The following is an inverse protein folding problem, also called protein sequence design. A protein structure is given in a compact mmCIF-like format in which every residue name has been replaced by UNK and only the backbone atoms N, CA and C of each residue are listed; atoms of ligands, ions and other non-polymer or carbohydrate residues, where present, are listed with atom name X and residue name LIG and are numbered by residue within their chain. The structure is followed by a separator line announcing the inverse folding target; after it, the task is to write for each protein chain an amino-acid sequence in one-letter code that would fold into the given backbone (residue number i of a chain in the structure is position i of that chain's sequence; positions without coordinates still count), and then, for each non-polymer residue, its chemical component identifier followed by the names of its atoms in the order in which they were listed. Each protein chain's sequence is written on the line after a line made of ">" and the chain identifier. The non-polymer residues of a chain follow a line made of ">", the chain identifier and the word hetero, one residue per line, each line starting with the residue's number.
data_IF_706295303023
#
_entry.id   IF_706295303023
#
_cell.length_a   1.000
_cell.length_b   1.000
_cell.length_c   1.000
_cell.angle_alpha   90.00
_cell.angle_beta   90.00
_cell.angle_gamma   90.00
#
_symmetry.space_group_name_H-M   'P 1'
#
loop_
_entity.id
_entity.type
_entity.pdbx_description
1 polymer ?
#
# COMPACT_ATOMS: atom_id res chain seq x y z
N UNK A 1 9.41 -31.01 1.00
CA UNK A 1 9.24 -30.44 2.14
C UNK A 1 9.92 -30.65 3.15
N UNK A 2 10.84 -28.69 3.37
CA UNK A 2 11.87 -28.89 4.45
C UNK A 2 10.96 -28.68 5.73
N UNK A 3 11.00 -29.68 6.68
CA UNK A 3 10.73 -29.39 7.75
C UNK A 3 11.33 -28.54 8.31
N UNK A 4 10.68 -27.03 8.43
CA UNK A 4 10.94 -25.51 9.40
C UNK A 4 10.18 -25.92 10.41
N UNK A 5 10.97 -26.14 11.84
CA UNK A 5 10.78 -26.16 12.72
C UNK A 5 10.67 -24.09 13.25
N UNK A 6 9.32 -23.91 12.48
CA UNK A 6 9.00 -22.51 12.82
C UNK A 6 9.02 -22.41 14.57
N UNK A 7 9.42 -21.57 15.22
CA UNK A 7 9.25 -20.91 16.53
C UNK A 7 9.00 -19.74 16.81
N UNK A 8 7.40 -19.43 17.36
CA UNK A 8 6.83 -18.40 17.61
C UNK A 8 6.47 -18.28 18.95
N UNK A 9 7.24 -17.26 19.61
CA UNK A 9 8.03 -16.44 21.11
C UNK A 9 7.09 -14.96 21.01
N UNK A 10 6.35 -15.03 21.93
CA UNK A 10 5.48 -13.98 22.91
C UNK A 10 6.95 -13.25 23.42
N UNK A 11 7.28 -12.40 23.62
CA UNK A 11 8.40 -11.27 24.41
C UNK A 11 7.72 -10.91 25.57
N UNK A 12 8.81 -11.43 26.45
CA UNK A 12 8.19 -11.26 28.32
C UNK A 12 7.83 -9.63 28.43
N UNK A 13 8.58 -8.62 27.60
CA UNK A 13 8.11 -7.15 27.92
C UNK A 13 7.67 -6.73 26.42
N UNK A 14 6.71 -6.07 26.58
CA UNK A 14 6.08 -5.21 24.96
C UNK A 14 7.06 -4.10 24.79
N UNK A 15 7.17 -4.45 23.60
CA UNK A 15 8.07 -3.18 22.80
C UNK A 15 7.92 -2.94 21.29
N UNK A 16 7.74 -1.42 21.44
CA UNK A 16 6.58 -1.53 20.20
C UNK A 16 7.75 -1.82 18.92
N UNK A 17 6.95 -1.98 17.61
CA UNK A 17 7.67 -2.73 16.28
C UNK A 17 8.99 -1.38 15.61
N UNK A 18 8.31 -0.37 15.88
CA UNK A 18 8.89 1.43 15.43
C UNK A 18 10.09 1.43 16.52
N UNK A 19 10.31 1.02 17.56
CA UNK A 19 11.48 1.16 18.76
C UNK A 19 11.91 0.09 17.79
N UNK A 20 11.71 -0.98 18.07
CA UNK A 20 13.16 -2.38 17.61
C UNK A 20 13.39 -1.92 16.11
N UNK A 21 12.56 -1.62 15.30
CA UNK A 21 12.78 -1.02 13.80
C UNK A 21 14.32 0.01 13.55
N UNK A 22 13.88 1.25 15.14
CA UNK A 22 14.80 2.05 14.87
C UNK A 22 16.33 1.88 15.40
N UNK A 23 16.18 0.43 16.55
CA UNK A 23 17.70 0.13 17.12
C UNK A 23 18.51 -1.19 16.97
N UNK A 24 17.40 -2.03 16.04
CA UNK A 24 18.40 -3.14 15.23
C UNK A 24 19.04 -2.13 14.15
N UNK A 25 19.74 -3.30 13.90
CA UNK A 25 21.35 -2.78 12.89
C UNK A 25 20.48 -2.78 11.61
N UNK A 26 21.02 -1.83 10.62
CA UNK A 26 20.55 -1.94 9.05
C UNK A 26 20.46 -3.30 8.58
N UNK A 27 19.57 -3.95 7.62
CA UNK A 27 20.05 -4.88 6.92
C UNK A 27 19.32 -4.64 5.47
N UNK A 28 20.22 -5.05 4.43
CA UNK A 28 20.07 -5.00 3.26
C UNK A 28 18.34 -5.10 2.85
N UNK A 29 17.26 -4.67 2.11
CA UNK A 29 16.17 -5.22 2.20
C UNK A 29 14.97 -4.98 3.07
N UNK A 30 15.12 -4.27 3.84
CA UNK A 30 14.69 -4.53 5.43
C UNK A 30 13.30 -3.73 4.56
N UNK A 31 12.26 -4.10 5.59
CA UNK A 31 10.59 -3.85 5.58
C UNK A 31 10.26 -4.15 6.59
N UNK A 32 9.81 -2.68 7.14
CA UNK A 32 8.38 -2.77 8.29
C UNK A 32 7.31 -2.07 7.63
N UNK A 33 6.47 -2.71 7.93
CA UNK A 33 4.73 -2.56 7.60
C UNK A 33 4.36 -2.19 9.08
N UNK A 34 3.73 -0.49 9.15
CA UNK A 34 3.57 -0.14 10.56
C UNK A 34 1.96 0.36 10.24
N UNK A 35 1.65 0.00 11.98
CA UNK A 35 0.05 0.21 11.83
C UNK A 35 0.09 1.37 12.74
N UNK A 36 0.56 2.36 12.83
CA UNK A 36 0.70 3.84 13.64
C UNK A 36 -0.73 4.23 13.85
N UNK A 37 -2.01 4.40 12.91
CA UNK A 37 -3.22 4.08 13.33
C UNK A 37 -3.39 3.10 14.03
N UNK A 38 -3.66 2.37 15.18
CA UNK A 38 -4.85 1.68 16.06
C UNK A 38 -6.17 1.89 15.92
N UNK A 39 -6.77 0.99 14.63
CA UNK A 39 -8.22 0.72 14.69
C UNK A 39 -8.40 -0.83 14.08
N UNK A 40 -9.25 -0.12 13.34
CA UNK A 40 -9.87 -2.11 13.10
C UNK A 40 -9.41 -2.42 12.08
N UNK A 41 -8.69 -1.19 11.10
CA UNK A 41 -7.73 -1.70 9.73
C UNK A 41 -6.33 -2.21 10.12
N UNK A 42 -6.17 -0.81 11.42
CA UNK A 42 -4.59 -0.73 11.63
C UNK A 42 -4.52 -1.52 12.83
N UNK A 43 -4.20 -3.01 12.97
CA UNK A 43 -3.79 -4.11 13.91
C UNK A 43 -2.21 -4.68 14.12
N UNK A 44 -1.96 -4.69 12.67
CA UNK A 44 -0.15 -5.38 13.05
C UNK A 44 0.76 -4.63 12.39
N UNK A 45 1.89 -4.29 13.15
CA UNK A 45 3.36 -4.03 13.23
C UNK A 45 4.26 -5.50 12.68
N UNK A 46 4.66 -5.16 11.11
CA UNK A 46 5.40 -6.30 10.38
C UNK A 46 7.10 -5.87 9.93
N UNK A 47 7.91 -6.51 11.08
CA UNK A 47 9.28 -6.02 10.44
C UNK A 47 10.10 -7.54 9.94
N UNK A 48 9.85 -7.48 8.53
CA UNK A 48 11.17 -8.49 7.95
C UNK A 48 12.39 -8.61 8.16
N UNK A 49 12.78 -9.88 8.50
CA UNK A 49 14.32 -10.12 9.05
C UNK A 49 15.15 -10.94 8.16
N UNK A 50 16.07 -11.18 7.64
CA UNK A 50 17.09 -12.63 7.52
C UNK A 50 16.54 -12.72 5.81
N UNK A 51 16.28 -11.99 4.85
CA UNK A 51 15.98 -12.63 3.45
C UNK A 51 16.29 -13.02 3.02
N UNK A 52 15.53 -14.33 2.09
CA UNK A 52 16.38 -15.85 1.36
C UNK A 52 15.94 -15.90 0.25
N UNK A 53 14.64 -15.10 0.01
CA UNK A 53 13.98 -15.12 -1.58
C UNK A 53 13.98 -13.60 -1.85
N UNK A 54 14.16 -12.93 -3.39
CA UNK A 54 13.76 -11.82 -3.25
C UNK A 54 13.33 -12.03 -5.03
N UNK A 55 11.86 -11.70 -5.19
CA UNK A 55 11.63 -11.69 -6.06
C UNK A 55 11.25 -10.53 -7.13
N UNK A 56 11.62 -10.31 -7.96
CA UNK A 56 11.63 -8.99 -8.15
C UNK A 56 11.92 -8.81 -10.51
N UNK A 57 10.55 -8.62 -10.91
CA UNK A 57 9.61 -7.97 -11.70
C UNK A 57 10.54 -6.20 -12.31
N UNK A 58 11.32 -6.52 -13.24
CA UNK A 58 11.37 -5.23 -14.00
C UNK A 58 11.10 -5.06 -15.65
N UNK A 59 9.59 -4.34 -15.48
CA UNK A 59 9.14 -4.77 -17.02
C UNK A 59 9.08 -6.22 -17.50
N UNK A 60 9.64 -6.69 -18.79
CA UNK A 60 9.10 -8.27 -19.15
C UNK A 60 9.97 -9.36 -18.79
N UNK A 61 11.43 -9.01 -17.88
CA UNK A 61 12.01 -9.67 -17.13
C UNK A 61 11.80 -9.99 -15.63
N UNK A 62 12.16 -10.76 -15.62
CA UNK A 62 11.85 -11.30 -13.91
C UNK A 62 13.40 -12.25 -13.43
N UNK A 63 13.25 -11.61 -11.96
CA UNK A 63 15.02 -11.95 -11.51
C UNK A 63 14.73 -13.07 -10.14
N UNK A 64 15.23 -14.14 -9.91
CA UNK A 64 15.11 -14.32 -8.49
C UNK A 64 16.24 -14.22 -8.08
N UNK A 65 17.18 -13.77 -6.77
CA UNK A 65 17.97 -13.37 -5.98
C UNK A 65 19.02 -12.42 -7.00
N UNK A 66 18.57 -11.55 -7.43
CA UNK A 66 19.49 -10.82 -8.78
C UNK A 66 19.78 -11.54 -9.91
N UNK A 67 18.95 -12.44 -9.79
CA UNK A 67 19.70 -13.21 -11.13
C UNK A 67 18.22 -13.45 -12.34
N UNK A 68 18.65 -13.20 -13.72
CA UNK A 68 17.57 -12.94 -14.45
C UNK A 68 17.13 -14.51 -14.66
N UNK A 69 15.80 -15.01 -14.39
CA UNK A 69 14.72 -15.90 -14.52
C UNK A 69 14.41 -15.86 -15.71
N UNK A 70 14.41 -16.77 -17.08
CA UNK A 70 13.97 -17.13 -18.37
C UNK A 70 12.77 -18.26 -18.87
N UNK A 71 12.98 -19.07 -17.75
CA UNK A 71 12.36 -20.41 -18.69
C UNK A 71 10.95 -20.11 -17.62
N UNK A 72 10.43 -19.43 -17.21
CA UNK A 72 9.13 -19.11 -16.58
C UNK A 72 8.89 -17.63 -15.86
N UNK A 73 7.59 -17.32 -16.16
CA UNK A 73 7.06 -15.91 -16.11
C UNK A 73 7.07 -15.41 -14.58
N UNK A 74 7.01 -14.71 -14.00
CA UNK A 74 7.05 -13.94 -12.74
C UNK A 74 5.87 -14.33 -11.86
N UNK A 75 4.34 -14.29 -12.83
CA UNK A 75 3.55 -15.09 -11.69
C UNK A 75 3.29 -16.04 -12.12
N UNK A 76 3.58 -17.13 -12.96
CA UNK A 76 3.66 -18.65 -13.10
C UNK A 76 4.50 -19.01 -11.99
N UNK A 77 5.54 -18.07 -11.68
CA UNK A 77 6.39 -18.42 -10.74
C UNK A 77 6.03 -18.38 -9.13
N UNK A 78 5.35 -17.52 -9.07
CA UNK A 78 4.69 -16.98 -7.72
C UNK A 78 3.80 -18.26 -7.24
N UNK A 79 2.68 -18.08 -8.40
CA UNK A 79 1.73 -18.81 -8.10
C UNK A 79 2.33 -20.54 -7.44
N UNK A 80 3.10 -21.30 -8.43
CA UNK A 80 3.95 -22.32 -8.26
C UNK A 80 4.79 -22.13 -7.15
N UNK A 81 4.82 -21.32 -6.77
CA UNK A 81 5.60 -21.08 -5.38
C UNK A 81 4.76 -21.06 -4.12
N UNK A 82 3.83 -20.06 -3.94
CA UNK A 82 2.80 -20.60 -3.20
C UNK A 82 2.16 -21.98 -2.61
N UNK A 83 1.70 -22.68 -4.18
CA UNK A 83 1.16 -23.30 -4.13
C UNK A 83 2.27 -25.01 -3.18
N UNK A 84 3.37 -24.89 -3.52
CA UNK A 84 4.46 -25.83 -3.60
C UNK A 84 4.96 -25.40 -1.93
N UNK A 85 4.99 -24.48 -1.34
CA UNK A 85 5.46 -23.63 -0.22
C UNK A 85 4.36 -23.88 0.81
N UNK A 86 3.35 -24.09 0.49
CA UNK A 86 1.92 -23.73 1.42
C UNK A 86 1.97 -24.45 3.15
N UNK A 87 1.98 -23.50 3.79
CA UNK A 87 2.43 -23.44 5.00
C UNK A 87 1.41 -23.36 6.38
N UNK A 88 0.40 -24.29 6.92
CA UNK A 88 -0.26 -23.69 7.52
C UNK A 88 -0.06 -23.05 8.84
N UNK A 89 -0.36 -22.00 9.14
CA UNK A 89 -0.70 -21.17 10.10
C UNK A 89 -1.38 -21.06 11.58
N UNK A 90 -0.77 -21.85 12.31
CA UNK A 90 -1.66 -22.47 13.43
C UNK A 90 -1.63 -20.99 14.78
N UNK A 91 -0.96 -20.32 14.49
CA UNK A 91 -1.04 -19.38 15.43
C UNK A 91 -2.07 -17.94 15.42
N UNK A 92 -2.87 -17.02 16.13
CA UNK A 92 -3.31 -15.95 15.67
C UNK A 92 -2.61 -14.68 14.84
N UNK A 93 -1.57 -14.71 14.95
CA UNK A 93 -0.95 -13.83 14.12
C UNK A 93 -0.97 -13.46 12.13
N UNK A 94 -0.95 -12.30 12.13
CA UNK A 94 -1.34 -12.35 10.78
C UNK A 94 -0.62 -13.14 9.51
N UNK A 95 1.08 -13.67 9.61
CA UNK A 95 1.90 -14.87 8.93
C UNK A 95 2.85 -15.16 9.91
N UNK A 96 3.36 -16.26 10.12
CA UNK A 96 3.98 -16.80 10.41
C UNK A 96 5.43 -17.21 9.40
N UNK A 97 5.13 -17.06 7.95
CA UNK A 97 5.94 -17.68 7.08
C UNK A 97 5.56 -16.72 5.65
N UNK A 98 6.54 -16.02 4.65
CA UNK A 98 5.68 -15.08 3.91
C UNK A 98 6.91 -13.62 3.29
N UNK A 99 6.23 -12.92 2.63
CA UNK A 99 6.96 -12.26 2.16
C UNK A 99 6.20 -10.72 2.62
N UNK A 100 7.03 -9.95 2.65
CA UNK A 100 6.79 -8.21 2.59
C UNK A 100 7.39 -7.84 1.38
N UNK A 101 6.73 -6.66 0.33
CA UNK A 101 6.92 -5.83 -0.92
C UNK A 101 5.54 -5.26 -1.15
N UNK A 102 5.93 -4.99 -2.96
CA UNK A 102 5.12 -4.32 -3.35
C UNK A 102 5.17 -4.55 -4.44
N UNK A 103 3.65 -3.60 -5.29
CA UNK A 103 3.82 -3.90 -6.72
C UNK A 103 3.20 -2.52 -7.02
N UNK A 104 4.05 -1.88 -8.11
CA UNK A 104 4.10 -0.63 -9.06
C UNK A 104 2.14 -0.46 -9.43
N UNK A 105 2.09 0.60 -10.11
CA UNK A 105 1.17 1.06 -10.87
C UNK A 105 1.41 0.78 -12.03
N UNK A 106 2.79 0.41 -13.01
CA UNK A 106 3.30 0.03 -14.29
C UNK A 106 2.82 -1.32 -14.21
N UNK A 107 3.34 -2.21 -12.66
CA UNK A 107 3.72 -3.29 -12.82
C UNK A 107 1.64 -4.04 -13.35
N UNK A 108 0.77 -3.22 -13.01
CA UNK A 108 -0.82 -3.41 -13.07
C UNK A 108 -0.91 -3.17 -14.40
N UNK A 109 -0.32 -2.01 -14.97
CA UNK A 109 -0.33 -1.74 -16.47
C UNK A 109 0.25 -2.56 -17.59
N UNK A 110 1.09 -3.19 -17.02
CA UNK A 110 1.77 -4.26 -18.16
C UNK A 110 0.95 -5.27 -18.07
N UNK A 111 0.27 -6.02 -16.85
CA UNK A 111 -0.34 -6.65 -16.76
C UNK A 111 -1.44 -7.05 -17.55
N UNK A 112 -2.41 -5.75 -17.91
CA UNK A 112 -3.31 -5.63 -18.86
C UNK A 112 -3.30 -5.11 -19.99
N UNK A 113 -1.90 -5.15 -20.43
CA UNK A 113 -1.26 -5.15 -22.04
C UNK A 113 -1.08 -3.49 -22.05
N UNK A 114 -1.53 -2.47 -21.23
CA UNK A 114 -1.63 -1.58 -21.49
C UNK A 114 -0.25 -0.32 -21.95
N UNK A 115 0.00 0.35 -23.69
CA UNK A 115 0.86 0.71 -23.89
C UNK A 115 1.39 1.82 -22.63
N UNK A 116 2.70 1.94 -22.52
CA UNK A 116 3.13 3.37 -22.07
C UNK A 116 3.46 4.07 -23.35
N UNK A 117 3.14 5.66 -23.48
CA UNK A 117 3.63 6.63 -24.57
C UNK A 117 5.09 7.60 -23.45
N UNK A 118 4.83 7.64 -22.48
CA UNK A 118 6.44 8.27 -21.36
C UNK A 118 7.45 6.83 -21.30
N UNK A 119 8.32 7.49 -20.88
CA UNK A 119 9.78 7.37 -20.74
C UNK A 119 9.84 6.89 -19.41
N UNK A 120 11.05 6.45 -19.13
CA UNK A 120 10.69 6.22 -17.29
C UNK A 120 11.82 7.12 -16.87
N UNK A 121 11.54 7.91 -15.94
CA UNK A 121 12.56 9.04 -15.51
C UNK A 121 12.78 8.46 -13.98
N UNK A 122 12.20 7.30 -13.81
CA UNK A 122 12.92 6.52 -12.48
C UNK A 122 13.09 4.93 -12.47
N UNK A 123 14.03 4.73 -11.97
CA UNK A 123 14.63 2.87 -12.23
C UNK A 123 13.77 2.58 -10.77
N UNK A 124 12.70 1.86 -10.98
CA UNK A 124 12.64 1.22 -9.63
C UNK A 124 11.96 -0.33 -9.90
N UNK A 125 11.98 -1.27 -9.55
CA UNK A 125 11.27 -2.40 -10.09
C UNK A 125 9.81 -2.20 -10.16
N UNK A 126 8.98 -2.91 -11.50
CA UNK A 126 7.63 -3.14 -11.21
C UNK A 126 6.74 -4.16 -10.00
N UNK A 127 7.48 -4.95 -9.29
CA UNK A 127 7.14 -5.39 -8.49
C UNK A 127 8.53 -6.03 -8.08
N UNK A 128 8.42 -5.94 -6.13
CA UNK A 128 9.36 -6.66 -5.36
C UNK A 128 8.37 -7.57 -4.33
N UNK A 129 8.91 -9.02 -3.95
CA UNK A 129 8.45 -9.36 -2.83
C UNK A 129 10.10 -10.37 -2.27
N UNK A 130 9.66 -10.44 -0.82
CA UNK A 130 10.77 -10.54 -0.11
C UNK A 130 10.41 -11.32 0.98
N UNK A 131 10.92 -12.63 0.59
CA UNK A 131 9.96 -13.82 1.64
C UNK A 131 11.71 -13.63 3.11
N UNK A 132 11.19 -13.98 4.16
CA UNK A 132 12.15 -13.60 4.89
C UNK A 132 11.96 -14.62 5.99
N UNK A 133 13.17 -15.09 6.19
CA UNK A 133 13.43 -16.34 7.82
C UNK A 133 12.89 -16.28 9.17
N UNK A 134 12.89 -14.68 9.41
CA UNK A 134 11.93 -14.04 10.62
C UNK A 134 11.39 -12.75 10.53
N UNK A 135 10.54 -13.19 11.28
CA UNK A 135 9.47 -11.78 11.14
C UNK A 135 9.28 -11.15 12.87
N UNK A 136 9.39 -10.16 13.09
CA UNK A 136 9.05 -9.01 14.62
C UNK A 136 7.76 -8.89 14.21
N UNK A 137 6.76 -8.94 15.34
CA UNK A 137 5.34 -8.39 14.85
C UNK A 137 4.44 -8.32 16.66
N UNK A 138 4.13 -6.66 16.03
CA UNK A 138 3.25 -6.24 17.34
C UNK A 138 2.03 -6.60 16.94
N UNK A 139 1.43 -6.93 17.54
CA UNK A 139 -0.38 -6.91 17.93
C UNK A 139 -0.54 -5.78 18.83
N UNK A 140 -0.78 -4.04 18.15
CA UNK A 140 -1.03 -3.22 18.43
C UNK A 140 -2.00 -2.96 19.95
N UNK A 141 -2.84 -3.81 19.54
CA UNK A 141 -4.10 -3.59 20.48
C UNK A 141 -4.18 -4.09 21.26
N UNK A 142 -3.43 -5.71 21.29
CA UNK A 142 -3.30 -5.92 22.56
C UNK A 142 -1.78 -5.63 23.45
N UNK A 143 -0.96 -4.93 22.84
CA UNK A 143 0.29 -4.29 23.04
C UNK A 143 1.36 -5.99 23.25
N UNK A 144 1.62 -6.64 22.40
CA UNK A 144 1.98 -7.64 22.42
C UNK A 144 3.04 -7.69 21.54
N UNK A 145 4.74 -8.34 21.77
CA UNK A 145 5.48 -8.08 20.61
C UNK A 145 6.30 -9.45 20.78
N UNK A 146 5.87 -9.91 18.99
CA UNK A 146 6.52 -11.64 19.03
C UNK A 146 7.74 -11.27 18.12
N UNK A 147 8.26 -12.62 18.13
CA UNK A 147 9.12 -13.02 17.32
C UNK A 147 9.10 -14.55 17.00
N UNK A 148 9.33 -14.89 15.50
CA UNK A 148 9.14 -15.83 14.66
C UNK A 148 10.20 -15.75 14.04
N UNK A 149 10.97 -17.35 13.44
CA UNK A 149 11.54 -17.58 13.06
C UNK A 149 11.48 -19.14 12.54
N UNK A 150 12.06 -19.63 11.05
CA UNK A 150 11.32 -20.33 10.41
C UNK A 150 12.78 -21.31 10.16
N UNK A 151 13.88 -21.07 10.41
CA UNK A 151 14.86 -21.84 10.32
C UNK A 151 15.44 -21.89 9.26
N UNK A 152 15.29 -21.41 8.13
CA UNK A 152 15.80 -21.61 6.85
C UNK A 152 17.23 -21.14 6.47
N UNK A 153 17.27 -19.81 7.00
CA UNK A 153 19.04 -19.72 6.70
C UNK A 153 19.74 -19.97 7.92
N UNK A 154 19.35 -20.27 9.01
CA UNK A 154 20.27 -20.83 10.17
C UNK A 154 19.21 -21.23 11.31
N UNK A 155 19.31 -22.37 12.10
CA UNK A 155 18.53 -22.82 12.84
C UNK A 155 17.92 -21.81 13.58
N UNK A 156 16.39 -22.23 13.70
CA UNK A 156 15.10 -21.00 14.12
C UNK A 156 15.56 -21.04 15.57
N UNK A 157 16.01 -21.93 16.32
CA UNK A 157 15.99 -21.69 18.24
C UNK A 157 17.80 -20.44 17.94
N UNK A 158 18.76 -20.61 17.56
CA UNK A 158 19.54 -19.84 16.99
C UNK A 158 19.34 -18.72 16.88
N UNK A 159 18.64 -18.41 15.71
CA UNK A 159 18.10 -17.04 15.30
C UNK A 159 17.43 -16.31 16.39
N UNK A 160 16.40 -17.58 16.46
CA UNK A 160 15.45 -16.86 17.92
C UNK A 160 16.63 -15.81 19.00
N UNK A 161 17.52 -16.55 19.41
CA UNK A 161 18.02 -16.02 20.43
C UNK A 161 19.00 -15.28 20.10
N UNK A 162 19.58 -14.91 19.52
CA UNK A 162 20.07 -13.50 18.47
C UNK A 162 19.19 -12.07 18.14
N UNK A 163 18.13 -12.66 17.72
CA UNK A 163 17.11 -11.16 18.06
C UNK A 163 16.78 -10.92 18.66
N UNK A 164 16.60 -11.86 19.97
CA UNK A 164 15.93 -11.51 20.85
C UNK A 164 17.09 -10.99 22.43
N UNK A 165 18.60 -11.58 22.20
CA UNK A 165 19.30 -10.70 22.72
C UNK A 165 19.59 -9.52 22.02
N UNK A 166 19.23 -9.18 20.37
CA UNK A 166 19.80 -7.63 20.14
C UNK A 166 18.72 -7.05 20.12
N UNK A 167 17.35 -7.00 20.85
CA UNK A 167 16.30 -6.59 20.77
C UNK A 167 16.21 -5.76 22.59
N UNK A 168 16.55 -6.86 23.40
CA UNK A 168 16.65 -6.59 24.54
C UNK A 168 17.82 -5.71 25.02
N UNK A 169 19.30 -6.01 24.06
CA UNK A 169 20.40 -4.80 24.20
C UNK A 169 19.69 -3.57 24.08
N UNK A 170 18.98 -3.31 22.90
CA UNK A 170 18.67 -2.04 22.81
C UNK A 170 17.48 -1.56 23.54
N UNK A 171 17.04 -2.42 24.54
CA UNK A 171 15.59 -1.76 25.27
C UNK A 171 15.71 -0.78 25.78
N UNK A 172 16.55 -0.54 26.78
CA UNK A 172 17.16 0.66 27.74
C UNK A 172 17.43 1.79 26.35
N UNK A 173 17.79 1.33 25.35
CA UNK A 173 17.60 3.14 24.81
C UNK A 173 16.78 4.17 24.71
N UNK A 174 17.48 5.27 24.58
CA UNK A 174 16.18 6.57 24.46
C UNK A 174 15.97 6.09 22.49
N UNK A 175 14.42 5.91 22.19
CA UNK A 175 14.18 6.46 21.41
C UNK A 175 14.81 7.41 20.64
N UNK A 176 15.70 7.41 19.11
CA UNK A 176 16.56 8.14 18.67
C UNK A 176 15.10 9.35 18.13
N UNK A 177 15.07 10.39 18.84
CA UNK A 177 14.21 11.52 18.71
C UNK A 177 14.16 12.11 17.21
N UNK A 178 12.91 12.33 16.55
CA UNK A 178 12.72 12.80 15.17
C UNK A 178 14.08 14.06 15.28
N UNK A 179 14.64 14.11 14.37
CA UNK A 179 15.11 15.42 13.71
C UNK A 179 14.38 16.98 13.80
N UNK A 180 14.18 17.51 14.98
CA UNK A 180 13.26 18.77 14.85
C UNK A 180 14.04 19.91 13.26
N UNK A 181 15.10 19.76 12.79
CA UNK A 181 15.46 20.77 12.12
C UNK A 181 14.26 20.69 11.08
N UNK A 182 14.38 21.95 10.84
CA UNK A 182 13.57 21.94 9.26
C UNK A 182 14.56 22.67 8.31
N UNK A 183 14.32 21.94 7.14
CA UNK A 183 15.22 21.91 6.07
C UNK A 183 14.37 22.76 4.89
N UNK A 184 15.17 23.55 4.38
CA UNK A 184 14.42 24.04 3.15
C UNK A 184 14.30 22.79 2.03
N UNK A 185 12.88 22.59 1.18
CA UNK A 185 12.60 22.21 0.25
C UNK A 185 12.07 22.96 -1.15
N UNK A 186 12.46 22.45 -2.25
CA UNK A 186 11.96 22.91 -3.71
C UNK A 186 11.16 21.16 -4.27
N UNK A 187 10.29 22.37 -4.83
CA UNK A 187 9.45 20.87 -5.28
C UNK A 187 8.81 21.47 -6.87
N UNK A 188 8.95 20.62 -7.69
CA UNK A 188 9.02 20.46 -9.05
C UNK A 188 7.88 19.35 -9.90
N UNK A 189 6.64 20.20 -9.89
CA UNK A 189 5.57 18.99 -10.43
C UNK A 189 5.86 18.73 -12.13
N UNK A 190 5.62 17.58 -12.48
CA UNK A 190 5.59 17.25 -14.04
C UNK A 190 4.51 18.26 -14.42
N UNK A 191 3.30 18.97 -14.16
CA UNK A 191 2.29 19.49 -14.70
C UNK A 191 2.46 21.02 -14.21
N UNK A 192 2.50 21.82 -15.27
CA UNK A 192 2.15 23.60 -14.66
C UNK A 192 0.53 23.40 -14.60
N UNK A 193 0.24 24.63 -13.60
CA UNK A 193 -1.37 24.32 -13.07
C UNK A 193 -2.30 24.30 -14.25
N UNK A 194 -2.25 25.16 -15.43
CA UNK A 194 -3.10 25.10 -16.41
C UNK A 194 -3.50 24.22 -17.45
N UNK A 195 -2.19 23.57 -17.77
CA UNK A 195 -1.90 22.12 -18.42
C UNK A 195 -2.85 21.01 -17.50
N UNK A 196 -2.45 21.05 -16.03
CA UNK A 196 -3.27 19.91 -15.42
C UNK A 196 -4.70 20.62 -15.22
N UNK A 197 -5.28 21.43 -15.14
CA UNK A 197 -6.65 21.79 -15.31
C UNK A 197 -7.17 21.39 -16.89
N UNK A 198 -6.75 21.73 -18.06
CA UNK A 198 -6.84 21.10 -19.03
C UNK A 198 -7.45 19.94 -19.24
N UNK A 199 -6.29 19.08 -18.44
CA UNK A 199 -5.92 17.52 -18.99
C UNK A 199 -7.13 16.95 -17.89
N UNK A 200 -7.96 17.40 -16.80
CA UNK A 200 -9.08 17.66 -16.40
C UNK A 200 -10.85 17.79 -17.07
N UNK A 201 -10.47 18.66 -17.74
CA UNK A 201 -11.30 19.25 -18.79
C UNK A 201 -11.26 18.44 -19.65
N UNK A 202 -10.26 18.00 -20.40
CA UNK A 202 -10.46 16.64 -21.54
C UNK A 202 -10.88 15.42 -20.89
N UNK A 203 -10.32 15.09 -19.72
CA UNK A 203 -11.06 13.59 -18.88
C UNK A 203 -12.28 13.95 -18.58
N UNK A 204 -12.88 15.04 -18.29
CA UNK A 204 -14.47 15.01 -18.35
C UNK A 204 -15.11 15.28 -19.74
N UNK A 205 -13.73 15.69 -20.66
CA UNK A 205 -14.72 15.53 -22.08
C UNK A 205 -14.78 13.73 -22.25
N UNK A 206 -13.98 12.88 -22.28
CA UNK A 206 -14.12 11.18 -21.96
C UNK A 206 -15.27 10.90 -22.00
N UNK A 207 -15.78 11.41 -20.49
CA UNK A 207 -16.68 11.29 -19.29
C UNK A 207 -18.13 11.68 -19.90
N UNK A 208 -18.26 12.74 -20.68
CA UNK A 208 -19.55 13.02 -21.61
C UNK A 208 -19.71 12.54 -23.01
N UNK A 209 -18.18 12.29 -23.34
CA UNK A 209 -18.24 11.34 -24.93
C UNK A 209 -18.67 9.98 -24.27
N UNK A 210 -18.83 9.06 -23.50
CA UNK A 210 -19.05 7.87 -22.94
C UNK A 210 -17.89 6.95 -23.05
N UNK A 211 -16.59 7.58 -23.14
CA UNK A 211 -15.48 6.31 -22.77
C UNK A 211 -15.40 6.08 -21.80
N UNK A 212 -15.54 6.64 -20.71
CA UNK A 212 -15.68 6.59 -19.12
C UNK A 212 -16.35 7.15 -18.77
N UNK A 213 -16.60 6.25 -17.40
CA UNK A 213 -17.29 7.29 -16.03
C UNK A 213 -17.06 7.83 -15.05
N UNK A 214 -16.00 6.88 -14.48
CA UNK A 214 -15.16 7.99 -13.76
C UNK A 214 -13.15 7.63 -14.06
N UNK A 215 -12.50 9.05 -13.78
CA UNK A 215 -10.83 7.85 -13.73
C UNK A 215 -10.39 9.18 -12.64
N UNK A 216 -9.31 8.46 -12.62
CA UNK A 216 -8.26 9.16 -11.27
C UNK A 216 -7.01 9.50 -12.18
N UNK A 217 -7.28 11.11 -11.98
CA UNK A 217 -6.05 11.72 -12.73
C UNK A 217 -5.37 12.60 -11.19
N UNK A 218 -4.05 12.22 -12.10
CA UNK A 218 -3.00 12.23 -10.83
C UNK A 218 -1.75 13.88 -11.36
N UNK A 219 -0.64 13.79 -10.86
CA UNK A 219 0.35 14.61 -11.01
C UNK A 219 1.67 13.72 -10.31
N UNK A 220 2.83 14.14 -10.49
CA UNK A 220 3.95 14.00 -9.85
C UNK A 220 4.41 14.80 -9.12
N UNK A 221 5.19 15.61 -8.21
CA UNK A 221 5.64 15.97 -7.79
C UNK A 221 7.17 15.28 -7.24
N UNK A 222 8.66 16.40 -7.99
CA UNK A 222 9.95 15.88 -7.64
C UNK A 222 10.21 17.05 -5.81
N UNK A 223 10.91 16.64 -5.26
CA UNK A 223 11.18 17.37 -4.00
C UNK A 223 12.44 17.10 -3.99
N UNK A 224 13.22 18.21 -3.22
CA UNK A 224 14.61 18.20 -3.32
C UNK A 224 14.53 18.44 -1.92
N UNK A 225 15.07 17.48 -0.81
CA UNK A 225 15.09 17.49 0.61
C UNK A 225 16.54 17.24 1.40
N UNK A 226 17.10 17.43 2.17
CA UNK A 226 17.99 16.79 2.73
C UNK A 226 17.96 15.81 3.74
N UNK A 227 16.48 15.71 3.83
CA UNK A 227 15.98 15.19 5.12
C UNK A 227 16.41 13.43 4.71
N UNK A 228 16.25 12.60 5.38
CA UNK A 228 16.89 11.22 5.40
C UNK A 228 15.58 11.02 5.07
N UNK A 229 15.00 9.41 4.34
CA UNK A 229 14.14 9.22 4.28
C UNK A 229 13.49 7.88 5.94
N UNK A 230 14.10 7.40 6.63
CA UNK A 230 13.94 7.41 7.60
C UNK A 230 13.56 8.34 8.78
N UNK A 231 13.94 9.88 8.73
CA UNK A 231 13.40 10.39 9.58
C UNK A 231 12.16 11.07 8.82
N UNK A 232 11.82 11.19 7.79
CA UNK A 232 10.56 11.16 6.69
C UNK A 232 9.39 10.48 7.56
N UNK A 233 9.88 9.11 7.28
CA UNK A 233 8.97 7.83 8.34
C UNK A 233 8.85 7.76 9.42
N UNK A 234 9.76 8.82 10.52
CA UNK A 234 9.15 8.91 11.98
C UNK A 234 8.56 9.92 12.16
N UNK A 235 8.43 11.47 11.24
CA UNK A 235 7.86 12.36 11.26
C UNK A 235 6.44 11.94 10.70
N UNK A 236 6.40 11.20 9.50
CA UNK A 236 4.81 10.91 9.19
C UNK A 236 4.41 10.03 10.36
N UNK A 237 4.79 9.41 10.69
CA UNK A 237 4.58 8.17 11.40
C UNK A 237 3.66 8.78 12.89
N UNK A 238 4.13 10.34 13.70
CA UNK A 238 3.74 10.82 14.42
C UNK A 238 3.01 11.43 14.15
N UNK A 239 3.62 12.71 13.33
CA UNK A 239 2.42 13.70 12.65
C UNK A 239 0.94 13.14 11.93
N UNK A 240 1.04 11.91 11.03
CA UNK A 240 -0.21 11.82 10.03
C UNK A 240 0.34 10.08 10.17
N UNK A 241 -0.54 9.83 11.61
CA UNK A 241 -0.52 8.14 11.41
C UNK A 241 -1.43 7.64 10.60
N UNK A 242 -1.16 6.22 10.04
CA UNK A 242 -1.64 5.45 9.23
C UNK A 242 -2.33 4.00 9.63
N UNK A 243 -3.79 3.23 9.24
CA UNK A 243 -3.25 1.95 9.47
C UNK A 243 -2.66 1.30 8.82
N UNK A 244 -1.86 2.07 7.34
CA UNK A 244 -0.87 1.07 6.35
C UNK A 244 -0.04 1.66 5.94
N UNK A 245 0.86 1.85 7.38
CA UNK A 245 2.21 2.82 6.93
C UNK A 245 3.33 1.78 6.74
N UNK A 246 4.45 2.32 6.63
CA UNK A 246 5.86 1.27 5.87
C UNK A 246 6.96 2.53 5.84
N UNK A 247 7.94 1.60 6.03
CA UNK A 247 9.64 2.30 5.47
C UNK A 247 9.81 0.85 5.13
N UNK A 248 9.96 0.76 3.79
CA UNK A 248 10.97 0.07 2.52
C UNK A 248 12.28 0.49 2.31
N UNK A 249 13.19 -0.15 2.73
CA UNK A 249 14.89 0.08 2.64
C UNK A 249 15.26 -0.83 1.54
N UNK A 250 15.43 -0.47 0.51
CA UNK A 250 15.93 -1.18 -0.97
C UNK A 250 17.63 -0.56 -1.09
N UNK A 251 18.20 -1.47 -1.56
CA UNK A 251 20.09 0.00 -1.79
C UNK A 251 19.81 0.78 -2.53
N UNK A 252 18.87 1.02 -3.28
CA UNK A 252 19.38 1.69 -3.84
C UNK A 252 17.89 2.90 -4.35
N UNK A 253 16.82 2.79 -3.50
CA UNK A 253 15.63 3.52 -3.29
C UNK A 253 15.02 2.97 -1.70
N UNK A 254 14.29 4.11 -1.50
CA UNK A 254 13.56 3.78 0.14
C UNK A 254 11.98 4.32 -0.50
N UNK A 255 11.34 3.68 0.26
CA UNK A 255 10.07 3.85 0.31
C UNK A 255 8.84 4.09 1.51
N UNK A 256 8.58 5.41 1.99
CA UNK A 256 7.95 5.53 3.04
C UNK A 256 6.72 5.94 3.25
N UNK A 257 5.69 5.12 3.69
CA UNK A 257 4.29 5.36 3.08
C UNK A 257 3.09 5.31 4.57
N UNK A 258 2.38 6.21 4.41
CA UNK A 258 0.94 6.06 5.20
C UNK A 258 -0.25 6.27 5.01
N UNK A 259 -0.34 5.60 3.89
CA UNK A 259 -2.10 5.23 3.88
C UNK A 259 -2.66 4.71 4.30
N UNK A 260 -3.84 5.39 3.84
CA UNK A 260 -4.93 5.63 4.68
C UNK A 260 -6.12 4.12 4.51
N UNK A 261 -5.61 3.47 3.07
CA UNK A 261 -6.65 2.75 2.13
C UNK A 261 -6.41 1.34 2.03
N UNK A 262 -7.10 0.30 2.40
CA UNK A 262 -6.88 -1.20 1.60
C UNK A 262 -7.12 -1.33 0.24
N UNK A 263 -6.54 -2.13 -0.47
CA UNK A 263 -6.53 -2.47 -1.60
C UNK A 263 -7.15 -3.87 -1.53
N UNK A 264 -6.56 -5.06 -0.88
CA UNK A 264 -7.58 -6.14 -0.46
C UNK A 264 -6.67 -6.70 0.57
N UNK A 265 -7.37 -7.49 1.41
CA UNK A 265 -7.35 -8.40 2.62
C UNK A 265 -7.29 -10.05 1.48
N UNK A 266 -7.25 -10.87 2.13
CA UNK A 266 -7.29 -12.39 2.25
C UNK A 266 -7.29 -13.36 3.06
N UNK A 267 -7.78 -13.50 3.93
CA UNK A 267 -8.38 -14.57 5.18
C UNK A 267 -8.52 -16.00 5.05
N UNK A 268 -8.10 -16.76 5.04
CA UNK A 268 -8.88 -18.30 5.19
C UNK A 268 -9.53 -18.57 4.10
N UNK A 269 -9.37 -17.68 2.68
CA UNK A 269 -9.92 -18.02 1.43
C UNK A 269 -11.36 -16.82 1.06
N UNK A 270 -11.21 -15.96 1.96
CA UNK A 270 -12.18 -14.63 2.26
C UNK A 270 -11.75 -13.78 1.53
N UNK A 271 -12.17 -13.02 0.68
CA UNK A 271 -11.42 -11.54 0.24
C UNK A 271 -12.65 -10.96 0.45
N UNK A 272 -11.54 -9.34 1.30
CA UNK A 272 -12.11 -7.88 1.22
C UNK A 272 -11.34 -7.37 0.64
N UNK A 273 -12.63 -6.18 0.31
CA UNK A 273 -12.02 -5.02 -0.17
C UNK A 273 -12.77 -4.17 0.44
N UNK A 274 -12.01 -2.54 0.26
CA UNK A 274 -12.71 -1.41 0.88
C UNK A 274 -12.56 -0.29 0.55
N UNK A 275 -13.62 0.25 -0.48
CA UNK A 275 -13.22 1.27 -0.98
C UNK A 275 -13.28 2.74 -0.44
N UNK A 276 -12.70 3.63 -0.51
CA UNK A 276 -13.04 5.01 0.17
C UNK A 276 -13.23 6.26 -0.96
N UNK A 277 -14.48 6.71 -0.83
CA UNK A 277 -14.93 7.84 -1.35
C UNK A 277 -15.20 9.01 -0.59
N UNK A 278 -15.11 10.08 -0.27
CA UNK A 278 -16.05 11.19 0.05
C UNK A 278 -14.74 11.44 1.98
N UNK A 279 -14.46 12.42 2.27
CA UNK A 279 -14.20 12.89 3.25
C UNK A 279 -14.08 14.00 3.83
N UNK A 280 -14.62 14.29 5.46
CA UNK A 280 -14.46 15.15 6.22
C UNK A 280 -13.98 16.01 7.03
N UNK A 281 -13.54 16.46 7.49
CA UNK A 281 -12.49 16.82 8.71
C UNK A 281 -13.62 16.60 9.87
N UNK A 282 -12.68 16.37 11.29
CA UNK A 282 -14.36 16.43 12.13
C UNK A 282 -14.05 17.71 12.49
N UNK A 283 -15.76 18.36 13.41
CA UNK A 283 -15.61 19.55 13.63
C UNK A 283 -15.29 20.28 15.28
N UNK A 284 -15.11 21.28 15.16
CA UNK A 284 -14.39 21.96 16.31
C UNK A 284 -14.68 21.89 17.55
N UNK A 285 -16.55 21.73 17.48
CA UNK A 285 -17.47 22.01 18.54
C UNK A 285 -18.85 20.10 17.91
N UNK A 286 -19.25 19.62 18.67
CA UNK A 286 -20.18 18.53 18.28
C UNK A 286 -21.14 19.15 17.05
N UNK A 287 -21.71 20.21 17.33
CA UNK A 287 -22.57 20.54 16.54
C UNK A 287 -22.28 20.93 15.23
N UNK A 288 -20.88 20.90 14.95
CA UNK A 288 -20.00 21.19 13.84
C UNK A 288 -19.64 19.83 12.89
N UNK A 289 -19.12 18.77 14.09
CA UNK A 289 -19.10 17.71 13.87
C UNK A 289 -19.97 16.60 13.36
N UNK A 290 -21.66 16.99 14.10
CA UNK A 290 -22.77 16.07 13.41
C UNK A 290 -23.21 16.99 12.09
N UNK A 291 -22.94 17.88 11.71
CA UNK A 291 -23.23 18.99 10.28
C UNK A 291 -22.30 17.88 9.26
N UNK A 292 -21.20 17.77 9.74
CA UNK A 292 -19.84 17.73 8.70
C UNK A 292 -20.34 16.12 8.57
N UNK A 293 -20.87 15.16 9.17
CA UNK A 293 -20.85 13.95 9.30
C UNK A 293 -22.46 13.61 8.44
N UNK A 294 -23.23 14.39 8.93
CA UNK A 294 -24.69 14.28 7.83
C UNK A 294 -24.51 15.09 6.48
N UNK A 295 -23.71 16.44 6.33
CA UNK A 295 -22.98 16.25 4.83
C UNK A 295 -22.68 15.76 4.29
N UNK A 296 -21.76 14.70 4.58
CA UNK A 296 -21.13 13.52 3.72
C UNK A 296 -21.48 12.28 4.07
N UNK A 297 -22.82 12.71 4.71
CA UNK A 297 -24.03 11.19 4.54
C UNK A 297 -25.12 11.61 3.46
N UNK A 298 -25.01 12.81 3.27
CA UNK A 298 -26.20 13.30 2.26
C UNK A 298 -25.57 13.45 1.07
N UNK A 299 -23.96 13.52 0.90
CA UNK A 299 -23.17 13.91 -0.41
C UNK A 299 -23.73 12.72 -1.55
N UNK A 300 -25.00 13.22 -2.60
CA UNK A 300 -25.10 12.46 -3.41
C UNK A 300 -23.68 12.80 -4.54
N UNK A 301 -22.92 13.70 -4.50
CA UNK A 301 -21.68 12.92 -5.37
C UNK A 301 -20.66 12.00 -4.66
N UNK A 302 -20.53 11.87 -3.41
CA UNK A 302 -19.49 11.14 -3.38
C UNK A 302 -20.09 9.53 -3.12
N UNK A 303 -21.35 9.39 -2.90
CA UNK A 303 -22.19 8.09 -2.75
C UNK A 303 -22.23 7.76 -5.02
N UNK A 304 -22.39 8.38 -5.28
CA UNK A 304 -22.44 8.32 -6.92
C UNK A 304 -20.79 7.68 -6.65
N UNK A 305 -19.91 8.54 -6.73
CA UNK A 305 -18.56 7.94 -7.15
C UNK A 305 -18.48 6.96 -6.46
N UNK A 306 -18.26 6.45 -4.94
CA UNK A 306 -18.47 5.33 -4.38
C UNK A 306 -18.97 4.43 -5.38
N UNK A 307 -20.20 4.47 -5.39
CA UNK A 307 -21.12 3.39 -6.10
C UNK A 307 -20.41 2.50 -7.69
N UNK A 308 -20.02 3.25 -8.44
CA UNK A 308 -18.80 3.12 -9.78
C UNK A 308 -17.68 2.45 -9.08
N UNK A 309 -17.32 2.71 -8.10
CA UNK A 309 -16.06 1.96 -7.84
C UNK A 309 -16.29 0.39 -7.16
N UNK A 310 -17.75 0.25 -6.29
CA UNK A 310 -17.64 -1.07 -6.05
C UNK A 310 -18.08 -1.80 -6.54
N UNK A 311 -19.14 -1.02 -8.29
CA UNK A 311 -19.54 -1.86 -9.40
C UNK A 311 -18.45 -2.35 -9.92
N UNK A 312 -17.25 -1.65 -10.14
CA UNK A 312 -15.86 -2.27 -10.49
C UNK A 312 -15.27 -3.56 -9.87
N UNK A 313 -15.17 -3.08 -8.64
CA UNK A 313 -13.99 -3.78 -7.78
C UNK A 313 -14.85 -5.48 -7.52
N UNK A 314 -16.62 -4.84 -7.51
CA UNK A 314 -17.29 -6.17 -7.59
C UNK A 314 -17.04 -6.69 -8.86
N UNK A 315 -17.12 -6.70 -9.66
CA UNK A 315 -16.53 -6.95 -11.32
C UNK A 315 -15.58 -8.00 -11.00
N UNK A 316 -14.06 -7.26 -10.24
CA UNK A 316 -13.17 -7.50 -10.24
C UNK A 316 -12.99 -8.82 -9.41
N UNK A 317 -14.07 -8.67 -8.37
CA UNK A 317 -13.81 -10.37 -7.52
C UNK A 317 -15.05 -11.33 -7.99
N UNK A 318 -15.65 -10.90 -9.04
CA UNK A 318 -16.74 -12.19 -9.75
C UNK A 318 -15.72 -12.91 -10.67
N UNK A 319 -14.63 -12.16 -10.91
CA UNK A 319 -13.51 -13.39 -12.12
C UNK A 319 -12.93 -13.92 -11.08
N UNK A 320 -12.59 -14.10 -10.12
CA UNK A 320 -11.77 -14.79 -9.45
C UNK A 320 -12.40 -15.56 -8.22
N UNK A 321 -13.47 -15.01 -8.05
CA UNK A 321 -14.11 -15.83 -6.52
C UNK A 321 -15.00 -16.82 -6.81
N UNK A 322 -15.51 -17.63 -6.12
CA UNK A 322 -17.00 -18.47 -6.36
C UNK A 322 -18.29 -17.82 -6.51
N UNK A 323 -18.61 -18.09 -7.59
CA UNK A 323 -19.83 -17.79 -8.26
C UNK A 323 -20.97 -17.58 -7.21
N UNK A 324 -21.38 -16.48 -7.45
CA UNK A 324 -22.68 -16.03 -6.42
C UNK A 324 -21.85 -15.59 -4.59
N UNK A 325 -21.03 -15.73 -4.49
CA UNK A 325 -20.37 -15.30 -3.14
C UNK A 325 -19.41 -14.15 -3.08
N UNK A 326 -19.98 -13.54 -4.07
CA UNK A 326 -19.26 -12.32 -3.58
C UNK A 326 -20.59 -11.11 -3.53
N UNK A 327 -20.68 -10.06 -2.51
CA UNK A 327 -21.43 -9.59 -1.70
C UNK A 327 -20.95 -7.96 -1.60
N UNK A 328 -22.04 -7.19 -1.29
CA UNK A 328 -21.36 -6.23 -1.17
C UNK A 328 -21.89 -5.99 0.41
N UNK A 329 -21.22 -5.94 1.49
CA UNK A 329 -21.83 -6.15 2.72
C UNK A 329 -21.70 -4.60 3.69
N UNK A 330 -21.34 -3.86 3.36
CA UNK A 330 -21.42 -2.40 3.68
C UNK A 330 -21.54 -1.30 3.12
N UNK A 331 -22.80 -0.40 2.46
CA UNK A 331 -22.70 -0.06 1.44
C UNK A 331 -23.02 1.61 1.87
N UNK A 332 -22.35 2.81 1.61
CA UNK A 332 -22.31 3.99 2.12
C UNK A 332 -22.37 4.28 3.95
N UNK A 333 -21.16 3.18 4.12
CA UNK A 333 -21.23 3.74 5.66
C UNK A 333 -20.36 4.79 6.38
N UNK A 334 -20.09 5.47 7.36
CA UNK A 334 -19.58 6.55 7.64
C UNK A 334 -18.67 5.94 9.08
N UNK A 335 -17.43 5.82 8.44
CA UNK A 335 -16.61 5.69 9.18
C UNK A 335 -15.50 6.78 10.31
N UNK A 336 -15.87 6.52 11.19
CA UNK A 336 -15.19 8.19 11.93
C UNK A 336 -14.28 7.79 12.76
N UNK A 337 -13.04 8.49 12.31
CA UNK A 337 -11.60 8.59 12.60
C UNK A 337 -11.70 9.78 13.88
N UNK A 338 -10.60 9.81 14.58
CA UNK A 338 -9.65 11.18 15.38
C UNK A 338 -10.29 12.41 14.87
N UNK A 339 -9.72 12.34 13.31
CA UNK A 339 -9.43 13.60 12.53
C UNK A 339 -10.77 13.99 11.38
N UNK A 340 -11.01 12.26 10.82
CA UNK A 340 -11.82 12.87 9.62
C UNK A 340 -12.95 11.67 10.04
N UNK A 341 -14.27 11.93 9.12
CA UNK A 341 -15.12 11.31 8.49
C UNK A 341 -14.52 10.30 6.94
N UNK A 342 -15.06 9.49 6.92
CA UNK A 342 -14.79 8.82 5.43
C UNK A 342 -16.07 8.07 5.72
N UNK A 343 -16.51 7.98 4.10
CA UNK A 343 -17.58 7.60 3.64
C UNK A 343 -17.25 6.23 2.80
N UNK A 344 -17.75 4.61 3.32
CA UNK A 344 -16.70 3.60 2.62
C UNK A 344 -17.79 2.15 2.19
N UNK A 345 -17.96 1.69 1.25
CA UNK A 345 -18.53 0.71 1.46
C UNK A 345 -17.17 -0.83 1.05
N UNK A 346 -18.35 -1.77 1.73
CA UNK A 346 -17.30 -3.06 1.92
C UNK A 346 -17.63 -4.25 0.37
N UNK A 347 -17.06 -5.19 -0.07
CA UNK A 347 -17.43 -6.35 -0.85
C UNK A 347 -16.49 -7.41 -0.60
N UNK A 348 -17.30 -8.37 -0.43
CA UNK A 348 -16.19 -9.61 0.34
C UNK A 348 -16.78 -10.62 -1.00
N UNK A 349 -15.84 -11.85 -0.55
CA UNK A 349 -15.99 -13.08 -2.10
C UNK A 349 -15.44 -13.72 -1.26
N UNK A 350 -15.54 -15.28 -1.55
CA UNK A 350 -14.77 -16.28 -1.75
C UNK A 350 -14.11 -16.56 -2.89
N UNK A 351 -12.61 -16.83 -2.57
CA UNK A 351 -12.31 -17.21 -3.81
C UNK A 351 -12.34 -18.39 -4.11
N UNK A 352 -12.17 -18.90 -5.74
CA UNK A 352 -12.89 -19.91 -5.85
C UNK A 352 -11.77 -21.38 -5.86
N UNK A 353 -12.10 -22.26 -5.50
CA UNK A 353 -11.00 -23.10 -5.10
C UNK A 353 -9.70 -23.46 -6.28
N UNK A 354 -8.47 -24.07 -5.78
CA UNK A 354 -7.56 -24.10 -6.50
C UNK A 354 -6.75 -22.78 -6.85
N UNK A 355 -7.03 -21.63 -6.64
CA UNK A 355 -6.93 -20.18 -6.58
C UNK A 355 -6.17 -19.82 -5.42
N UNK A 356 -5.18 -19.08 -5.54
CA UNK A 356 -4.26 -18.44 -4.83
C UNK A 356 -4.17 -16.96 -4.87
N UNK A 357 -3.65 -16.18 -4.34
CA UNK A 357 -2.95 -15.13 -4.01
C UNK A 357 -2.47 -14.12 -5.81
N UNK A 358 -1.79 -15.05 -6.31
CA UNK A 358 -0.80 -14.52 -7.54
C UNK A 358 -2.12 -14.71 -8.39
N UNK A 359 -2.83 -16.01 -8.67
CA UNK A 359 -4.52 -15.42 -9.08
C UNK A 359 -5.50 -14.16 -9.17
N UNK A 360 -5.66 -13.85 -7.39
CA UNK A 360 -6.27 -12.83 -7.08
C UNK A 360 -5.85 -11.96 -7.55
N UNK A 361 -4.34 -11.34 -7.52
CA UNK A 361 -3.64 -9.81 -7.98
C UNK A 361 -3.84 -9.80 -9.33
N UNK A 362 -3.87 -10.92 -10.33
CA UNK A 362 -3.89 -10.78 -11.89
C UNK A 362 -5.57 -10.67 -12.05
N UNK A 363 -6.63 -10.55 -11.19
CA UNK A 363 -7.80 -10.60 -11.78
C UNK A 363 -8.60 -9.27 -11.13
N UNK A 364 -7.50 -8.28 -10.09
CA UNK A 364 -8.13 -7.35 -9.34
C UNK A 364 -7.00 -6.15 -9.48
N UNK A 365 -5.94 -6.50 -9.59
CA UNK A 365 -4.79 -5.61 -9.63
C UNK A 365 -4.79 -4.46 -11.53
N UNK A 366 -4.76 -3.51 -11.08
CA UNK A 366 -4.79 -2.18 -10.07
C UNK A 366 -5.87 -2.03 -9.28
N UNK A 367 -6.17 -1.74 -8.50
CA UNK A 367 -7.51 -0.86 -7.71
C UNK A 367 -8.43 -0.50 -8.42
N UNK A 368 -9.65 -0.55 -8.13
CA UNK A 368 -10.47 0.16 -8.88
C UNK A 368 -10.58 1.95 -8.06
N UNK A 369 -10.67 2.06 -7.06
CA UNK A 369 -10.71 3.33 -6.51
C UNK A 369 -9.81 4.36 -7.11
N UNK A 370 -8.29 3.90 -7.58
CA UNK A 370 -7.24 5.17 -8.50
C UNK A 370 -7.31 4.56 -9.75
N UNK A 371 -7.91 4.17 -10.09
CA UNK A 371 -8.23 4.11 -11.89
C UNK A 371 -9.18 4.32 -12.34
N UNK A 372 -10.65 3.49 -12.46
CA UNK A 372 -11.20 4.12 -13.09
C UNK A 372 -12.39 2.94 -13.93
N UNK A 373 -13.45 3.73 -14.23
CA UNK A 373 -14.74 2.80 -14.89
C UNK A 373 -14.90 3.24 -16.23
N UNK A 374 -14.67 2.36 -17.54
CA UNK A 374 -14.48 1.05 -17.23
C UNK A 374 -12.75 0.79 -16.90
N UNK A 375 -12.47 -0.03 -16.52
CA UNK A 375 -11.04 -0.03 -15.69
C UNK A 375 -9.67 0.13 -16.92
N UNK A 376 -10.22 -1.16 -17.90
CA UNK A 376 -9.34 -0.57 -18.99
C UNK A 376 -9.26 0.46 -19.67
N UNK A 377 -10.25 0.81 -21.03
CA UNK A 377 -10.04 2.54 -21.09
C UNK A 377 -9.84 3.56 -20.04
N UNK A 378 -10.42 3.40 -18.98
CA UNK A 378 -10.21 4.51 -17.80
C UNK A 378 -8.24 4.26 -17.90
N UNK A 379 -7.75 3.44 -17.63
CA UNK A 379 -6.11 3.31 -17.51
C UNK A 379 -5.40 3.74 -19.10
N UNK A 380 -5.86 3.80 -20.22
CA UNK A 380 -5.66 4.46 -21.30
C UNK A 380 -5.79 5.89 -21.71
N UNK A 381 -6.98 6.28 -21.06
CA UNK A 381 -7.04 7.85 -20.82
C UNK A 381 -6.15 8.47 -19.99
N UNK A 382 -5.99 7.78 -18.67
CA UNK A 382 -5.21 8.39 -17.19
C UNK A 382 -3.49 8.27 -18.41
N UNK A 383 -3.19 7.17 -19.24
CA UNK A 383 -1.65 7.37 -20.00
C UNK A 383 -1.51 8.49 -20.76
N UNK A 384 -2.95 8.89 -21.73
CA UNK A 384 -2.86 9.94 -22.22
C UNK A 384 -2.71 11.35 -22.17
N UNK A 385 -3.22 11.14 -20.82
CA UNK A 385 -3.48 12.75 -19.83
C UNK A 385 -2.56 13.38 -19.72
N UNK A 386 -2.31 12.12 -18.54
CA UNK A 386 -1.06 12.33 -17.65
C UNK A 386 0.51 12.20 -18.08
N UNK A 387 1.34 13.09 -17.77
CA UNK A 387 2.45 13.79 -17.97
C UNK A 387 3.87 12.71 -17.46
N UNK A 388 3.41 11.77 -17.12
CA UNK A 388 4.77 10.69 -17.00
C UNK A 388 3.76 9.34 -16.10
N UNK A 389 4.47 8.12 -16.08
CA UNK A 389 4.12 7.58 -15.47
C UNK A 389 3.93 7.79 -14.11
N UNK A 390 3.47 6.84 -13.40
CA UNK A 390 3.07 6.46 -12.27
C UNK A 390 4.12 5.96 -10.99
N UNK A 391 4.92 5.02 -11.53
CA UNK A 391 5.42 4.20 -10.95
C UNK A 391 5.01 3.30 -9.89
N UNK A 392 5.60 3.50 -8.53
CA UNK A 392 5.16 3.03 -7.71
C UNK A 392 3.53 3.79 -7.00
N UNK A 393 3.44 5.24 -7.24
CA UNK A 393 2.15 5.80 -6.65
C UNK A 393 0.88 4.54 -7.47
N UNK A 394 -0.09 5.14 -6.52
CA UNK A 394 -1.29 3.96 -6.66
C UNK A 394 -1.10 2.48 -7.13
N UNK A 395 -0.05 1.99 -6.60
CA UNK A 395 0.65 0.86 -6.66
C UNK A 395 0.29 -0.08 -5.05
N UNK A 396 0.39 -1.00 -4.74
CA UNK A 396 0.33 -1.83 -3.36
C UNK A 396 1.13 -2.50 -2.62
N UNK A 397 1.05 -1.39 -1.52
CA UNK A 397 2.29 -2.71 -0.32
C UNK A 397 1.92 -3.50 0.64
N UNK A 398 2.31 -4.33 0.80
CA UNK A 398 1.70 -5.46 1.81
C UNK A 398 2.26 -6.35 2.19
N UNK A 399 1.92 -7.47 2.67
CA UNK A 399 1.96 -8.64 2.80
C UNK A 399 1.53 -9.89 2.47
N UNK A 400 2.39 -11.22 2.62
CA UNK A 400 1.87 -12.23 1.99
C UNK A 400 2.79 -13.34 2.80
N UNK A 401 1.29 -13.65 3.05
CA UNK A 401 1.46 -15.30 3.84
C UNK A 401 1.78 -16.66 3.42
N UNK A 402 2.68 -17.45 3.55
CA UNK A 402 2.34 -18.78 3.09
C UNK A 402 1.30 -20.50 3.45
N UNK A 403 0.75 -19.29 4.12
CA UNK A 403 -0.58 -19.74 4.44
C UNK A 403 -1.47 -19.49 3.70
N UNK A 404 -1.27 -18.71 2.86
CA UNK A 404 -2.16 -18.05 1.93
C UNK A 404 -2.77 -16.61 2.10
N UNK A 405 -3.04 -16.47 3.42
CA UNK A 405 -3.44 -14.87 4.06
C UNK A 405 -2.38 -13.60 2.99
N UNK A 406 -3.28 -13.13 3.40
CA UNK A 406 -2.68 -11.39 3.01
C UNK A 406 -3.04 -10.54 2.89
N UNK A 407 -2.68 -9.26 3.13
CA UNK A 407 -3.12 -7.65 3.46
C UNK A 407 -2.26 -6.88 2.55
N UNK A 408 -2.92 -6.36 1.42
CA UNK A 408 -2.49 -5.33 1.01
C UNK A 408 -3.17 -3.95 0.61
N UNK A 409 -1.89 -2.38 0.85
CA UNK A 409 -2.77 -1.34 1.04
C UNK A 409 -3.17 -0.67 -0.82
N UNK A 410 -3.20 0.55 -1.07
CA UNK A 410 -3.29 1.05 -1.83
C UNK A 410 -2.39 1.97 -1.85
N UNK A 411 -1.63 2.45 -2.42
CA UNK A 411 0.38 3.05 -2.27
C UNK A 411 -0.14 4.76 -2.47
N UNK A 412 -0.85 5.11 -2.00
CA UNK A 412 -1.36 6.52 -1.84
C UNK A 412 -0.67 7.48 -0.59
N UNK A 413 -0.57 8.59 -0.65
CA UNK A 413 0.35 9.14 0.74
C UNK A 413 1.80 8.74 0.86
N UNK A 414 2.09 8.45 -0.10
CA UNK A 414 3.22 7.12 -0.09
C UNK A 414 4.40 8.07 -1.11
N UNK A 415 5.32 8.11 -0.35
CA UNK A 415 7.01 9.01 -1.25
C UNK A 415 7.70 7.80 -1.33
N UNK A 416 8.33 8.34 -2.48
CA UNK A 416 9.49 7.20 -3.02
C UNK A 416 10.41 8.08 -3.15
N UNK A 417 12.07 7.63 -2.09
CA UNK A 417 13.44 8.64 -2.61
C UNK A 417 14.16 7.56 -3.41
N UNK A 418 14.70 8.19 -4.34
CA UNK A 418 15.44 7.46 -5.58
C UNK A 418 16.82 8.65 -6.19
N UNK A 419 17.48 8.42 -6.03
CA UNK A 419 18.64 9.30 -6.80
C UNK A 419 19.09 10.57 -6.47
N UNK A 420 19.05 10.85 -4.78
CA UNK A 420 18.87 11.85 -4.16
C UNK A 420 17.49 12.84 -4.17
N UNK A 421 16.33 12.29 -4.46
CA UNK A 421 14.82 13.12 -4.94
C UNK A 421 14.18 12.40 -4.36
N UNK A 422 12.93 12.96 -3.45
CA UNK A 422 11.39 12.34 -3.40
C UNK A 422 10.55 13.00 -4.54
N UNK A 423 10.23 11.58 -5.07
CA UNK A 423 9.13 11.36 -5.27
C UNK A 423 7.65 11.34 -5.28
N UNK A 424 6.42 12.25 -5.41
CA UNK A 424 5.43 11.83 -4.90
C UNK A 424 4.14 12.06 -5.85
N UNK A 425 3.65 10.97 -6.08
CA UNK A 425 2.38 11.46 -6.70
C UNK A 425 1.09 11.76 -5.85
N UNK A 426 0.05 12.58 -6.45
CA UNK A 426 -0.68 12.90 -6.02
C UNK A 426 -1.71 13.02 -7.23
N UNK A 427 -3.24 12.89 -6.47
CA UNK A 427 -4.53 12.84 -7.50
C UNK A 427 -6.03 13.09 -6.94
N UNK A 428 -6.75 12.58 -8.02
CA UNK A 428 -8.32 12.50 -7.22
C UNK A 428 -9.12 11.75 -8.46
N UNK A 429 -10.18 11.53 -7.90
CA UNK A 429 -11.06 10.89 -8.76
C UNK A 429 -12.05 12.20 -10.00
N UNK A 430 -11.90 11.86 -11.40
CA UNK A 430 -12.31 12.98 -11.82
C UNK A 430 -14.12 12.15 -12.68
N UNK A 431 -15.10 13.32 -12.19
CA UNK A 431 -16.48 12.75 -13.01
C UNK A 431 -17.17 13.94 -13.54
N UNK A 432 -18.33 13.95 -13.92
CA UNK A 432 -18.59 15.30 -14.79
C UNK A 432 -18.89 16.03 -13.77
N UNK A 433 -19.14 15.70 -12.88
CA UNK A 433 -19.51 17.30 -11.99
C UNK A 433 -18.20 17.82 -11.18
N UNK A 434 -16.92 17.36 -11.85
CA UNK A 434 -15.54 17.94 -10.89
C UNK A 434 -15.74 19.27 -11.92
N UNK A 435 -14.73 20.12 -11.02
CA UNK A 435 -14.00 21.67 -11.31
C UNK A 435 -12.98 21.46 -10.90
N UNK A 436 -12.34 21.92 -11.77
CA UNK A 436 -11.12 21.92 -12.69
C UNK A 436 -10.08 22.71 -11.53
N UNK A 437 -10.11 24.03 -11.14
CA UNK A 437 -9.49 24.12 -10.06
C UNK A 437 -9.84 23.62 -8.57
N UNK A 438 -11.28 22.97 -8.44
CA UNK A 438 -11.27 22.57 -7.02
C UNK A 438 -10.54 21.30 -7.35
N UNK A 439 -10.30 20.18 -8.17
CA UNK A 439 -9.32 18.52 -8.28
C UNK A 439 -7.86 19.32 -8.37
N UNK A 440 -7.41 20.81 -9.06
CA UNK A 440 -5.79 21.01 -8.59
C UNK A 440 -5.62 21.22 -7.61
N UNK A 441 -6.39 21.89 -6.56
CA UNK A 441 -6.00 22.18 -5.25
C UNK A 441 -6.04 21.43 -4.11
N UNK A 442 -7.10 20.23 -5.03
CA UNK A 442 -7.25 19.40 -3.62
C UNK A 442 -5.86 18.34 -3.96
N UNK A 443 -5.44 18.19 -5.22
CA UNK A 443 -3.84 17.26 -5.46
C UNK A 443 -2.61 18.37 -3.92
N UNK A 444 -2.79 19.19 -4.01
CA UNK A 444 -1.85 20.45 -3.28
C UNK A 444 -2.32 20.01 -1.67
N UNK A 445 -3.40 19.68 -1.30
CA UNK A 445 -3.77 19.69 0.15
C UNK A 445 -3.50 18.15 0.44
N UNK A 446 -3.74 17.54 -0.33
CA UNK A 446 -3.02 15.74 -0.28
C UNK A 446 -1.59 15.52 -0.24
N UNK A 447 -0.75 16.61 -0.83
CA UNK A 447 0.43 16.71 -0.52
C UNK A 447 0.88 17.14 0.82
N UNK A 448 0.37 17.87 1.33
CA UNK A 448 0.62 18.79 2.32
C UNK A 448 1.74 17.73 3.45
N UNK A 449 0.79 17.03 3.88
CA UNK A 449 1.10 16.53 5.19
C UNK A 449 2.74 14.93 4.86
N UNK A 450 3.02 15.48 3.17
CA UNK A 450 4.19 14.60 3.16
C UNK A 450 5.44 15.49 3.00
N UNK A 451 4.79 16.97 2.43
CA UNK A 451 6.00 18.05 2.17
C UNK A 451 6.27 18.89 3.69
N UNK A 452 5.30 18.60 4.38
CA UNK A 452 5.43 19.06 6.06
C UNK A 452 6.47 18.17 6.47
N UNK A 453 6.67 16.53 5.99
CA UNK A 453 7.28 15.76 6.80
C UNK A 453 8.88 16.30 6.61
N UNK A 454 9.18 16.62 4.84
CA UNK A 454 10.19 16.73 3.95
C UNK A 454 11.04 17.85 4.53
N UNK A 455 10.33 19.00 5.26
CA UNK A 455 11.00 20.08 5.95
C UNK A 455 11.44 19.74 6.99
#
# INVERSE_FOLDING_TARGET
>A
MQNTNTIIKKLDMYIPAAKIFQVLPSEENAIFLDSSLVNELGHYSIIGRKPYLKLEKREDRFYINDTEETSISFENYLRSYLDKQKTANSSHLPLASGALGYFSYEYGRRLMGIPSSHKDTISIPDAVLIFYDAFIIEDCHKKESYLITNGITEPADILLKKLEDAILKTSDSEPVKPVKEKYPIQVHANFEKEDYKKSISDMIHYIYEGDIYIANMTQQLTIESKKAPQDVFYNLRKNNPSPFGGYLDFDHYQIVCASPERFLKLTDGHVETRPIKGTRKRGETEKEDLRLRKELENSEKDKSELLMIVDLERNDLNKICRSGSVKVTDLFTIEEYATVFHLVSGIEGDLADEKNFADLLMATFPGGSITGAPKYRAMEVIDELEHGKRNLYTGSIGYLSLDGNCDFNIAIRTVLHVDGHYHLGVGGGITAESETEFEYEETLQKAKAILDALQ
#
